data_IF_827954835919
#
_entry.id   IF_827954835919
#
_cell.length_a   1.000
_cell.length_b   1.000
_cell.length_c   1.000
_cell.angle_alpha   90.00
_cell.angle_beta   90.00
_cell.angle_gamma   90.00
#
_symmetry.space_group_name_H-M   'P 1'
#
loop_
_entity.id
_entity.type
_entity.pdbx_description
1 polymer ?
#
# COMPACT_ATOMS: atom_id res chain seq x y z
N UNK A 1 10.06 21.61 20.40
CA UNK A 1 12.01 21.00 21.31
C UNK A 1 11.38 19.84 21.57
N UNK A 2 12.33 18.62 21.71
CA UNK A 2 12.22 17.65 22.26
C UNK A 2 13.27 18.19 23.26
N UNK A 3 12.86 17.76 24.61
CA UNK A 3 13.54 18.05 25.89
C UNK A 3 14.39 16.75 26.10
N UNK A 4 15.44 16.63 26.74
CA UNK A 4 16.60 15.44 27.63
C UNK A 4 16.10 15.15 28.75
N UNK A 5 16.10 13.88 28.93
CA UNK A 5 15.61 13.20 30.43
C UNK A 5 16.34 13.10 30.87
N UNK A 6 17.72 14.14 30.82
CA UNK A 6 19.01 14.69 31.72
C UNK A 6 19.73 15.66 31.32
N UNK A 7 18.55 16.92 31.45
CA UNK A 7 18.80 18.16 31.68
C UNK A 7 20.30 18.73 31.99
N UNK A 8 20.60 18.33 33.05
CA UNK A 8 22.10 18.97 33.18
C UNK A 8 23.54 17.90 32.93
N UNK A 9 23.21 16.97 31.84
CA UNK A 9 24.26 16.15 31.39
C UNK A 9 24.20 14.79 32.01
N UNK A 10 25.37 13.80 31.88
CA UNK A 10 25.67 12.60 32.26
C UNK A 10 25.22 12.76 33.69
N UNK A 11 24.72 11.93 34.64
CA UNK A 11 24.99 11.56 35.97
C UNK A 11 26.59 11.26 36.26
N UNK A 12 27.30 12.20 36.92
CA UNK A 12 28.62 11.69 37.90
C UNK A 12 28.79 10.21 38.90
N UNK A 13 29.12 9.35 38.01
CA UNK A 13 29.37 8.43 38.85
C UNK A 13 30.74 8.42 39.63
N UNK A 14 29.50 8.37 41.25
CA UNK A 14 30.76 8.73 42.61
C UNK A 14 31.45 7.12 42.53
N UNK A 15 33.01 7.06 42.35
CA UNK A 15 33.69 6.00 43.28
C UNK A 15 33.93 6.11 44.07
N UNK A 16 33.48 4.97 44.91
CA UNK A 16 33.89 5.00 46.02
C UNK A 16 35.32 4.60 46.54
N UNK A 17 35.99 4.89 47.27
CA UNK A 17 37.16 5.07 48.33
C UNK A 17 37.66 3.53 48.44
N UNK A 18 38.64 2.89 47.92
CA UNK A 18 39.04 1.63 47.71
C UNK A 18 40.14 1.72 49.05
N UNK A 19 40.01 1.25 50.28
CA UNK A 19 40.74 0.90 51.14
C UNK A 19 41.58 -0.49 50.55
N UNK A 20 42.91 -0.15 50.03
CA UNK A 20 43.62 -1.48 49.71
C UNK A 20 43.91 -2.28 51.13
N UNK A 21 43.73 -3.91 50.83
CA UNK A 21 44.91 -4.44 51.45
C UNK A 21 45.76 -5.04 50.69
N UNK A 22 47.25 -5.46 51.35
CA UNK A 22 48.26 -5.78 50.14
C UNK A 22 48.35 -7.36 49.96
N UNK A 23 49.36 -7.22 49.02
CA UNK A 23 49.72 -8.48 48.23
C UNK A 23 50.15 -9.92 48.87
N UNK A 24 49.70 -11.07 48.42
CA UNK A 24 50.51 -12.36 48.15
C UNK A 24 50.11 -13.22 47.85
N UNK A 25 51.09 -13.61 46.58
CA UNK A 25 51.62 -14.53 46.10
C UNK A 25 50.78 -15.52 45.67
N UNK A 26 51.12 -15.64 44.29
CA UNK A 26 51.02 -17.15 43.28
C UNK A 26 49.48 -17.97 43.10
N UNK A 27 49.60 -18.97 42.50
CA UNK A 27 50.51 -19.75 41.38
C UNK A 27 49.80 -20.08 40.14
N UNK A 28 50.16 -20.34 39.68
CA UNK A 28 49.81 -21.61 37.99
C UNK A 28 47.93 -21.99 37.77
N UNK A 29 47.73 -22.03 36.15
CA UNK A 29 48.34 -22.61 35.58
C UNK A 29 47.38 -22.46 34.37
N UNK A 30 48.46 -22.05 33.22
CA UNK A 30 48.51 -22.96 31.99
C UNK A 30 47.09 -23.84 31.46
N UNK A 31 47.10 -23.07 30.14
CA UNK A 31 47.77 -23.80 28.55
C UNK A 31 46.18 -24.68 28.42
N UNK A 32 46.57 -25.21 26.90
CA UNK A 32 47.11 -24.50 25.76
C UNK A 32 45.81 -24.38 24.76
N UNK A 33 45.70 -23.91 23.69
CA UNK A 33 46.63 -24.22 21.97
C UNK A 33 45.62 -25.42 21.53
N UNK A 34 44.87 -24.62 19.90
CA UNK A 34 45.57 -25.09 18.75
C UNK A 34 44.56 -24.03 18.23
N UNK A 35 45.15 -23.62 17.06
CA UNK A 35 46.43 -23.90 16.20
C UNK A 35 45.22 -23.83 14.68
N UNK A 36 45.18 -22.79 13.74
CA UNK A 36 46.52 -22.57 12.49
C UNK A 36 46.08 -21.49 11.47
N UNK A 37 47.27 -21.49 11.35
CA UNK A 37 47.55 -20.41 10.61
C UNK A 37 46.43 -19.41 8.92
N UNK A 38 46.98 -19.02 8.65
CA UNK A 38 48.33 -18.33 7.65
C UNK A 38 48.14 -16.51 6.96
N UNK A 39 48.87 -15.82 7.48
CA UNK A 39 49.17 -14.61 6.72
C UNK A 39 50.76 -14.44 6.53
N UNK A 40 50.99 -14.24 5.27
CA UNK A 40 52.54 -13.69 5.26
C UNK A 40 53.02 -11.83 5.08
N UNK A 41 53.61 -11.57 5.42
CA UNK A 41 54.53 -10.43 5.14
C UNK A 41 54.36 -8.96 5.81
N UNK A 42 54.73 -8.99 6.81
CA UNK A 42 55.44 -7.76 7.34
C UNK A 42 56.15 -6.94 6.34
N UNK A 43 56.87 -5.49 7.13
CA UNK A 43 57.61 -5.07 7.91
C UNK A 43 56.79 -4.11 8.73
N UNK A 44 56.76 -4.27 10.01
CA UNK A 44 57.94 -3.48 10.93
C UNK A 44 58.55 -1.78 10.58
N UNK A 45 57.68 -1.57 11.94
CA UNK A 45 58.35 -0.47 12.92
C UNK A 45 57.83 -0.13 13.70
N UNK A 46 58.53 -0.27 14.99
CA UNK A 46 58.21 0.34 16.70
C UNK A 46 58.58 1.06 16.94
N UNK A 47 57.68 2.40 17.26
CA UNK A 47 58.05 3.42 18.49
C UNK A 47 57.31 3.39 19.30
N UNK A 48 57.66 2.77 20.41
CA UNK A 48 57.06 3.21 21.67
C UNK A 48 56.55 4.48 21.99
N UNK A 49 54.99 4.79 21.66
CA UNK A 49 55.07 6.02 22.10
C UNK A 49 53.89 5.60 23.44
N UNK A 50 54.02 6.22 24.54
CA UNK A 50 53.43 6.05 26.06
C UNK A 50 51.88 7.48 25.35
N UNK A 51 50.92 6.64 25.30
CA UNK A 51 49.66 7.83 24.73
C UNK A 51 48.79 8.23 26.72
N UNK A 52 49.55 9.30 26.54
CA UNK A 52 48.76 9.95 27.42
C UNK A 52 47.76 9.89 27.40
N UNK A 53 46.65 9.64 27.79
CA UNK A 53 45.37 9.80 27.58
C UNK A 53 45.06 11.11 28.02
N UNK A 54 44.82 11.91 27.20
CA UNK A 54 44.22 13.82 26.61
C UNK A 54 42.61 13.17 27.68
N UNK A 55 42.07 14.09 28.05
CA UNK A 55 40.79 13.93 28.86
C UNK A 55 40.56 14.29 27.52
N UNK A 56 39.46 13.72 27.09
CA UNK A 56 38.36 13.61 25.72
C UNK A 56 37.27 15.01 26.74
N UNK A 57 37.64 16.55 25.83
CA UNK A 57 36.86 17.17 26.55
C UNK A 57 35.46 16.80 26.49
N UNK A 58 34.43 16.73 27.27
CA UNK A 58 32.86 16.31 26.94
C UNK A 58 32.31 16.83 26.51
N UNK A 59 32.19 16.46 25.41
CA UNK A 59 31.02 17.58 24.61
C UNK A 59 29.93 17.84 25.23
N UNK A 60 29.96 19.57 24.61
CA UNK A 60 28.67 19.89 25.49
C UNK A 60 27.35 19.36 25.47
N UNK A 61 27.21 19.34 26.59
CA UNK A 61 25.48 18.41 26.43
C UNK A 61 24.17 19.18 25.96
N UNK A 62 23.25 19.24 25.10
CA UNK A 62 22.55 19.85 24.81
C UNK A 62 21.06 18.96 25.17
N UNK A 63 20.63 20.27 26.19
CA UNK A 63 19.48 19.74 27.04
C UNK A 63 18.09 19.91 26.18
N UNK A 64 18.22 20.61 24.93
CA UNK A 64 17.26 20.59 24.16
C UNK A 64 17.72 20.55 22.55
N UNK A 65 16.50 20.01 21.64
CA UNK A 65 16.72 20.06 20.34
C UNK A 65 16.84 21.56 19.28
N UNK A 66 18.18 22.13 19.15
CA UNK A 66 18.26 23.26 18.52
C UNK A 66 17.09 23.30 16.80
N UNK A 67 17.14 22.07 16.21
CA UNK A 67 16.24 22.35 14.94
C UNK A 67 15.57 21.25 15.21
N UNK A 68 14.59 21.15 14.35
CA UNK A 68 13.29 20.32 13.94
C UNK A 68 13.92 18.70 14.31
N UNK A 69 13.94 17.71 14.62
CA UNK A 69 14.32 16.67 14.73
C UNK A 69 13.30 15.72 14.19
N UNK A 70 13.96 14.75 13.54
CA UNK A 70 12.70 13.49 12.97
C UNK A 70 13.49 12.41 14.06
N UNK A 71 12.61 11.62 15.13
CA UNK A 71 13.21 10.55 15.64
C UNK A 71 12.15 9.24 15.68
N UNK A 72 12.68 8.09 15.33
CA UNK A 72 11.86 7.09 14.74
C UNK A 72 12.68 5.77 15.11
N UNK A 73 11.79 5.25 16.55
CA UNK A 73 12.05 4.10 17.29
C UNK A 73 11.26 2.98 17.08
N UNK A 74 12.33 2.13 17.10
CA UNK A 74 11.78 0.67 17.11
C UNK A 74 12.05 -0.34 18.28
N UNK A 75 11.03 -0.63 19.13
CA UNK A 75 11.33 -1.38 20.19
C UNK A 75 12.04 -2.84 20.10
N UNK A 76 12.14 -3.17 18.60
CA UNK A 76 12.93 -4.60 18.62
C UNK A 76 13.68 -4.72 17.33
N UNK A 77 14.28 -5.13 17.01
CA UNK A 77 15.26 -5.53 16.24
C UNK A 77 14.38 -6.72 14.82
N UNK A 78 13.86 -7.82 15.79
CA UNK A 78 13.40 -8.90 14.73
C UNK A 78 12.35 -7.81 13.69
N UNK A 79 11.95 -6.78 13.62
CA UNK A 79 11.04 -6.05 12.70
C UNK A 79 12.12 -6.20 11.29
N UNK A 80 12.82 -6.73 11.50
CA UNK A 80 13.79 -6.85 9.59
C UNK A 80 14.00 -7.88 9.25
N UNK A 81 14.17 -9.07 10.08
CA UNK A 81 13.89 -10.44 10.00
C UNK A 81 13.45 -10.62 8.66
N UNK A 82 13.83 -10.82 7.29
CA UNK A 82 12.69 -11.56 6.05
C UNK A 82 11.61 -12.32 6.52
N UNK A 83 12.08 -13.60 7.87
CA UNK A 83 10.71 -14.41 8.06
C UNK A 83 9.52 -13.42 8.69
N UNK A 84 9.53 -11.80 8.62
CA UNK A 84 8.36 -11.59 8.98
C UNK A 84 8.14 -10.34 7.86
N UNK A 85 8.30 -10.47 6.86
CA UNK A 85 7.65 -9.63 6.08
C UNK A 85 8.12 -10.23 3.95
N UNK A 86 8.91 -11.56 3.98
CA UNK A 86 9.29 -11.36 2.96
C UNK A 86 9.51 -13.25 3.11
N UNK A 87 8.76 -13.99 1.94
CA UNK A 87 8.81 -15.28 1.85
C UNK A 87 9.33 -15.85 0.87
N UNK A 88 10.24 -16.64 0.90
CA UNK A 88 10.50 -16.86 -0.36
C UNK A 88 10.88 -18.59 -1.68
N UNK A 89 10.09 -17.97 -2.01
CA UNK A 89 9.73 -19.66 -2.98
C UNK A 89 10.57 -19.81 -3.92
N UNK A 90 11.02 -21.05 -4.24
CA UNK A 90 11.59 -21.48 -5.02
C UNK A 90 10.78 -21.85 -6.02
N UNK A 91 11.15 -21.52 -7.38
CA UNK A 91 10.63 -22.04 -8.83
C UNK A 91 11.62 -22.03 -9.82
N UNK A 92 11.25 -23.18 -10.58
CA UNK A 92 12.86 -23.74 -11.35
C UNK A 92 14.28 -23.53 -10.79
N UNK A 93 14.87 -23.63 -9.66
CA UNK A 93 15.74 -23.22 -9.02
C UNK A 93 16.30 -21.78 -8.82
N UNK A 94 15.29 -21.07 -9.47
CA UNK A 94 14.95 -19.27 -8.98
C UNK A 94 14.57 -18.97 -7.75
N UNK A 95 15.11 -18.08 -6.77
CA UNK A 95 14.27 -17.62 -5.78
C UNK A 95 13.66 -16.36 -6.18
N UNK A 96 12.55 -16.58 -5.78
CA UNK A 96 11.39 -15.35 -6.06
C UNK A 96 11.00 -14.95 -4.43
N UNK A 97 11.35 -13.72 -4.04
CA UNK A 97 10.51 -12.93 -2.61
C UNK A 97 8.83 -12.71 -3.11
N UNK A 98 8.64 -13.31 -2.19
CA UNK A 98 6.94 -12.46 -1.87
C UNK A 98 7.36 -11.95 -0.70
N UNK A 99 6.57 -10.82 -0.86
CA UNK A 99 6.29 -10.04 0.34
C UNK A 99 5.15 -10.56 0.56
N UNK A 100 4.95 -10.49 1.68
CA UNK A 100 3.76 -10.79 2.84
C UNK A 100 2.84 -10.14 3.74
N UNK A 101 3.93 -8.95 4.37
CA UNK A 101 3.89 -7.84 4.98
C UNK A 101 4.40 -6.84 4.55
N UNK A 102 4.11 -5.31 4.77
CA UNK A 102 4.55 -4.27 4.57
C UNK A 102 5.76 -3.47 5.54
N UNK A 103 6.39 -4.58 5.89
CA UNK A 103 7.54 -4.02 7.41
C UNK A 103 8.77 -3.34 6.96
N UNK A 104 9.02 -4.27 5.59
CA UNK A 104 10.37 -3.24 5.22
C UNK A 104 9.97 -1.80 4.29
N UNK A 105 8.83 -2.36 4.00
CA UNK A 105 8.02 -0.58 3.18
C UNK A 105 8.18 0.28 3.97
N UNK A 106 7.97 0.01 5.30
CA UNK A 106 7.99 0.68 6.54
C UNK A 106 9.17 1.24 6.76
N UNK A 107 10.06 -0.06 6.82
CA UNK A 107 11.66 0.56 6.88
C UNK A 107 12.27 1.67 6.19
N UNK A 108 11.83 1.13 4.68
CA UNK A 108 12.64 2.10 3.74
C UNK A 108 11.77 3.80 3.57
N UNK A 109 10.54 3.33 4.03
CA UNK A 109 9.88 5.17 3.69
C UNK A 109 10.66 5.93 5.05
N UNK A 110 10.84 4.97 6.63
CA UNK A 110 10.89 6.18 7.69
C UNK A 110 12.46 6.20 7.37
N UNK A 111 13.40 5.82 6.93
CA UNK A 111 14.85 6.10 6.21
C UNK A 111 14.60 7.29 5.36
N UNK A 112 13.99 7.25 4.20
CA UNK A 112 13.29 8.11 3.03
C UNK A 112 13.36 9.09 3.92
N UNK A 113 12.16 9.18 4.75
CA UNK A 113 11.83 10.58 5.88
C UNK A 113 13.08 11.15 6.55
N UNK A 114 13.69 10.09 7.17
CA UNK A 114 14.83 10.53 7.96
C UNK A 114 16.08 11.53 6.97
N UNK A 115 16.15 11.08 5.76
CA UNK A 115 17.04 11.43 4.98
C UNK A 115 16.71 12.67 4.11
N UNK A 116 15.65 13.47 4.69
CA UNK A 116 15.28 15.01 4.34
C UNK A 116 14.31 15.05 2.71
N UNK A 117 13.65 13.47 3.03
CA UNK A 117 12.65 13.19 1.85
C UNK A 117 11.04 14.19 2.39
N UNK A 118 11.33 15.00 3.79
CA UNK A 118 9.74 14.72 4.03
C UNK A 118 9.10 16.24 3.72
N UNK A 119 9.02 16.99 2.48
CA UNK A 119 8.54 17.45 1.55
C UNK A 119 8.08 16.68 0.97
N UNK A 120 8.89 16.14 0.13
CA UNK A 120 8.05 15.19 -1.04
C UNK A 120 6.89 13.30 -0.15
N UNK A 121 7.57 13.14 1.04
CA UNK A 121 6.82 12.43 1.88
C UNK A 121 5.33 12.89 2.07
N UNK A 122 5.38 14.39 2.49
CA UNK A 122 4.26 14.64 2.46
C UNK A 122 2.83 15.21 1.75
N UNK A 123 3.78 14.97 0.68
CA UNK A 123 3.41 14.96 -0.92
C UNK A 123 2.53 13.18 -1.16
N UNK A 124 3.01 12.20 -0.67
CA UNK A 124 2.77 11.20 -1.00
C UNK A 124 1.70 10.38 0.27
N UNK A 125 1.86 10.94 1.09
CA UNK A 125 1.29 10.49 2.75
C UNK A 125 0.13 11.10 2.81
N UNK A 126 -0.39 12.32 1.70
CA UNK A 126 -1.74 12.03 1.22
C UNK A 126 -2.25 11.06 0.68
N UNK A 127 -2.77 10.35 1.40
CA UNK A 127 -3.19 8.92 1.13
C UNK A 127 -3.55 8.91 -0.17
N UNK A 128 -3.67 7.90 -0.77
CA UNK A 128 -4.60 7.40 -2.54
C UNK A 128 -5.80 7.57 -1.69
N UNK A 129 -6.80 8.53 -2.03
CA UNK A 129 -7.78 8.39 -1.64
C UNK A 129 -8.59 7.70 -1.99
N UNK A 130 -8.24 6.03 -2.48
CA UNK A 130 -9.51 5.26 -2.62
C UNK A 130 -10.65 5.72 -2.33
N UNK A 131 -11.07 6.23 -3.75
CA UNK A 131 -12.70 6.40 -4.08
C UNK A 131 -13.40 5.06 -4.59
N UNK A 132 -13.60 3.95 -4.09
CA UNK A 132 -13.96 2.63 -5.26
C UNK A 132 -15.28 2.74 -5.06
N UNK A 133 -15.86 2.01 -6.36
CA UNK A 133 -17.08 2.15 -6.57
C UNK A 133 -17.88 1.20 -5.59
N UNK A 134 -18.48 1.93 -4.75
CA UNK A 134 -19.52 0.44 -3.83
C UNK A 134 -20.31 -0.02 -4.13
N UNK A 135 -20.67 0.65 -4.90
CA UNK A 135 -21.75 -0.94 -5.85
C UNK A 135 -20.94 -2.08 -6.87
N UNK A 136 -19.67 -2.11 -6.95
CA UNK A 136 -18.72 -2.81 -7.10
C UNK A 136 -18.32 -3.69 -5.99
N UNK A 137 -17.90 -3.08 -4.83
CA UNK A 137 -17.68 -3.63 -3.39
C UNK A 137 -18.45 -4.72 -3.10
N UNK A 138 -19.65 -3.94 -2.79
CA UNK A 138 -21.15 -4.62 -2.42
C UNK A 138 -21.39 -6.02 -3.30
N UNK A 139 -21.21 -6.15 -4.70
CA UNK A 139 -21.11 -7.01 -5.66
C UNK A 139 -19.91 -8.22 -5.43
N UNK A 140 -18.87 -7.83 -4.71
CA UNK A 140 -17.65 -8.99 -4.51
C UNK A 140 -18.22 -9.11 -3.24
N UNK A 141 -18.45 -8.26 -2.37
CA UNK A 141 -19.30 -8.93 -0.58
C UNK A 141 -20.65 -10.07 -1.29
N UNK A 142 -21.22 -9.56 -2.05
CA UNK A 142 -22.02 -10.87 -2.38
C UNK A 142 -21.53 -12.03 -2.85
N UNK A 143 -21.36 -12.25 -3.86
CA UNK A 143 -20.50 -13.12 -4.37
C UNK A 143 -19.60 -14.14 -3.38
N UNK A 144 -18.40 -13.12 -2.36
CA UNK A 144 -17.89 -13.92 -1.43
C UNK A 144 -18.90 -14.72 -0.54
N UNK A 145 -19.91 -14.04 0.28
CA UNK A 145 -21.07 -14.46 0.80
C UNK A 145 -21.58 -16.28 -0.04
N UNK A 146 -21.86 -15.91 -0.80
CA UNK A 146 -22.36 -17.04 -1.91
C UNK A 146 -21.13 -18.39 -2.33
N UNK A 147 -19.79 -18.06 -2.09
CA UNK A 147 -18.46 -18.85 -2.28
C UNK A 147 -18.66 -19.32 -0.95
N UNK A 148 -18.92 -18.47 0.08
CA UNK A 148 -18.74 -19.34 1.45
C UNK A 148 -19.82 -20.11 1.70
N UNK A 149 -21.17 -19.90 1.53
CA UNK A 149 -22.14 -21.12 1.30
C UNK A 149 -22.19 -22.18 0.71
N UNK A 150 -21.41 -22.45 -0.60
CA UNK A 150 -20.79 -23.45 -1.51
C UNK A 150 -20.39 -24.17 -0.67
N UNK A 151 -18.70 -23.82 -0.44
CA UNK A 151 -17.96 -24.14 0.39
C UNK A 151 -18.48 -24.92 1.69
N UNK A 152 -19.30 -24.43 2.29
CA UNK A 152 -19.53 -25.00 3.51
C UNK A 152 -20.06 -26.05 3.07
N UNK A 153 -21.78 -25.92 2.21
CA UNK A 153 -22.46 -27.20 2.31
C UNK A 153 -21.40 -28.46 1.37
N UNK A 154 -20.54 -28.35 0.55
CA UNK A 154 -19.34 -29.07 -0.11
C UNK A 154 -18.79 -29.71 1.19
N UNK A 155 -18.34 -29.13 2.55
CA UNK A 155 -17.84 -29.61 3.73
C UNK A 155 -18.59 -29.92 4.41
N UNK A 156 -20.23 -30.10 4.44
CA UNK A 156 -21.18 -31.08 4.96
C UNK A 156 -21.11 -31.94 4.23
N UNK A 157 -21.19 -32.59 2.64
CA UNK A 157 -21.03 -33.46 2.42
C UNK A 157 -20.30 -34.68 2.11
N UNK A 158 -19.29 -33.54 2.15
CA UNK A 158 -17.83 -34.51 2.35
C UNK A 158 -17.74 -35.25 3.61
N UNK A 159 -18.88 -34.46 4.82
CA UNK A 159 -18.40 -35.31 6.62
C UNK A 159 -19.40 -36.32 5.85
N UNK A 160 -20.71 -36.14 5.79
CA UNK A 160 -21.87 -37.01 5.24
C UNK A 160 -21.16 -38.23 4.66
N UNK A 161 -20.51 -38.20 3.40
CA UNK A 161 -19.68 -38.87 2.97
C UNK A 161 -18.97 -40.19 3.62
N UNK A 162 -18.34 -39.19 4.57
CA UNK A 162 -16.88 -40.15 5.11
C UNK A 162 -18.19 -40.95 6.62
N UNK A 163 -19.28 -40.24 6.92
CA UNK A 163 -19.55 -41.15 7.90
C UNK A 163 -20.08 -42.30 7.25
N UNK A 164 -21.23 -41.86 6.09
CA UNK A 164 -21.54 -43.25 5.00
C UNK A 164 -20.71 -44.50 4.32
N UNK A 165 -19.00 -43.52 4.19
CA UNK A 165 -18.33 -44.99 3.96
C UNK A 165 -18.05 -45.54 5.01
N UNK A 166 -17.83 -44.79 6.29
CA UNK A 166 -17.20 -45.48 7.70
C UNK A 166 -18.54 -46.42 8.12
N UNK A 167 -19.58 -46.55 7.66
CA UNK A 167 -20.86 -46.80 7.96
C UNK A 167 -20.59 -49.13 7.03
N UNK A 168 -20.68 -48.35 5.39
CA UNK A 168 -20.32 -49.24 4.53
C UNK A 168 -19.35 -50.45 4.62
N UNK A 169 -18.23 -49.61 5.47
CA UNK A 169 -16.88 -50.58 5.09
C UNK A 169 -16.74 -51.32 6.75
N UNK A 170 -18.13 -51.39 7.79
CA UNK A 170 -17.89 -52.24 8.81
C UNK A 170 -18.77 -53.55 8.56
N UNK A 171 -18.59 -54.81 9.07
CA UNK A 171 -19.20 -56.01 9.01
C UNK A 171 -20.62 -55.84 9.86
N UNK A 172 -21.31 -56.69 10.34
CA UNK A 172 -22.67 -56.93 11.59
C UNK A 172 -21.90 -56.51 12.91
N UNK A 173 -20.52 -56.93 13.00
CA UNK A 173 -19.81 -57.22 14.13
C UNK A 173 -18.89 -56.02 14.63
N UNK A 174 -18.84 -55.06 13.53
CA UNK A 174 -18.18 -53.78 13.51
C UNK A 174 -16.75 -53.87 12.78
N UNK A 175 -16.32 -54.99 12.58
CA UNK A 175 -15.15 -55.03 11.93
C UNK A 175 -14.55 -54.41 10.58
N UNK A 176 -13.94 -54.00 10.55
CA UNK A 176 -13.19 -53.52 8.99
C UNK A 176 -13.26 -54.53 8.03
N UNK A 177 -14.10 -53.96 6.71
CA UNK A 177 -14.41 -54.92 5.54
C UNK A 177 -13.15 -54.40 4.37
N UNK A 178 -12.02 -55.13 4.66
CA UNK A 178 -10.77 -55.01 3.92
C UNK A 178 -11.26 -55.29 2.39
N UNK A 179 -12.22 -54.87 1.93
CA UNK A 179 -12.71 -55.41 0.22
C UNK A 179 -13.14 -54.12 -0.28
N UNK A 180 -13.32 -53.93 -1.24
CA UNK A 180 -14.12 -52.61 -1.48
C UNK A 180 -15.42 -52.95 -2.17
N UNK A 181 -16.71 -53.01 -1.60
CA UNK A 181 -17.78 -53.33 -1.82
C UNK A 181 -18.71 -52.53 -3.22
N UNK A 182 -19.49 -53.19 -3.84
CA UNK A 182 -20.03 -52.64 -5.28
C UNK A 182 -20.83 -51.02 -4.64
N UNK A 183 -21.40 -51.24 -3.31
CA UNK A 183 -22.17 -50.01 -2.33
C UNK A 183 -21.16 -48.80 -2.25
N UNK A 184 -19.95 -49.30 -1.72
CA UNK A 184 -18.72 -48.28 -1.47
C UNK A 184 -18.14 -47.42 -2.96
N UNK A 185 -18.16 -48.32 -3.97
CA UNK A 185 -18.15 -47.77 -5.24
C UNK A 185 -19.40 -46.57 -5.89
N UNK A 186 -20.27 -46.97 -5.23
CA UNK A 186 -21.76 -45.63 -6.07
C UNK A 186 -21.27 -44.34 -5.00
N UNK A 187 -21.14 -44.60 -3.74
CA UNK A 187 -21.18 -43.80 -3.00
C UNK A 187 -19.49 -43.18 -3.31
N UNK A 188 -18.76 -43.61 -3.87
CA UNK A 188 -17.39 -42.38 -4.14
C UNK A 188 -17.98 -41.92 -5.50
N UNK A 189 -18.96 -42.82 -6.30
CA UNK A 189 -19.37 -41.99 -7.70
C UNK A 189 -19.86 -40.98 -7.50
N UNK A 190 -20.98 -40.95 -6.64
CA UNK A 190 -21.55 -40.07 -6.12
C UNK A 190 -21.27 -38.61 -4.98
N UNK A 191 -20.08 -39.18 -4.83
CA UNK A 191 -18.93 -37.86 -3.80
C UNK A 191 -18.36 -37.19 -5.29
N UNK A 192 -17.69 -37.77 -5.83
CA UNK A 192 -17.17 -37.46 -7.27
C UNK A 192 -17.58 -36.25 -8.57
N UNK A 193 -19.02 -37.28 -8.23
CA UNK A 193 -19.59 -35.94 -9.14
C UNK A 193 -20.53 -34.64 -8.58
N UNK A 194 -20.83 -34.76 -7.16
CA UNK A 194 -20.84 -33.78 -6.68
C UNK A 194 -19.79 -32.63 -6.25
N UNK A 195 -18.63 -32.79 -5.92
CA UNK A 195 -17.39 -32.34 -6.43
C UNK A 195 -17.14 -31.49 -7.67
N UNK A 196 -17.55 -32.26 -9.15
CA UNK A 196 -17.73 -31.81 -10.21
C UNK A 196 -18.74 -30.51 -10.55
N UNK A 197 -19.78 -31.03 -9.99
CA UNK A 197 -20.91 -30.06 -10.04
C UNK A 197 -20.27 -28.48 -9.26
N UNK A 198 -20.20 -28.98 -7.78
CA UNK A 198 -19.39 -27.96 -6.73
C UNK A 198 -18.62 -26.93 -7.90
N UNK A 199 -17.25 -27.03 -8.34
CA UNK A 199 -16.71 -26.85 -8.96
C UNK A 199 -17.36 -25.97 -9.91
N UNK A 200 -18.25 -26.14 -10.53
CA UNK A 200 -18.83 -25.57 -11.96
C UNK A 200 -19.63 -24.25 -11.06
N UNK A 201 -20.14 -24.69 -10.29
CA UNK A 201 -21.22 -23.44 -9.29
C UNK A 201 -20.53 -22.47 -8.99
N UNK A 202 -18.92 -22.74 -7.90
CA UNK A 202 -17.96 -22.16 -7.46
C UNK A 202 -17.61 -21.16 -9.03
N UNK A 203 -17.07 -21.99 -10.36
CA UNK A 203 -16.28 -20.90 -11.53
C UNK A 203 -18.05 -20.35 -12.39
N UNK A 204 -18.98 -20.39 -11.66
CA UNK A 204 -20.61 -19.71 -12.52
C UNK A 204 -20.03 -18.66 -11.47
N UNK A 205 -20.73 -18.49 -10.13
CA UNK A 205 -20.38 -17.20 -9.21
C UNK A 205 -19.14 -16.33 -9.28
N UNK A 206 -18.31 -16.73 -9.94
CA UNK A 206 -16.61 -15.96 -10.10
C UNK A 206 -17.22 -15.34 -11.60
N UNK A 207 -17.55 -16.30 -12.32
CA UNK A 207 -17.65 -15.53 -13.96
C UNK A 207 -19.01 -15.03 -13.73
N UNK A 208 -20.42 -15.05 -13.30
CA UNK A 208 -21.29 -13.87 -13.44
C UNK A 208 -20.88 -12.70 -12.05
N UNK A 209 -20.22 -12.77 -11.50
CA UNK A 209 -19.56 -11.33 -10.74
C UNK A 209 -18.66 -10.47 -11.53
N UNK A 210 -17.56 -11.47 -12.77
CA UNK A 210 -17.10 -10.59 -13.51
C UNK A 210 -17.90 -10.10 -14.46
N UNK A 211 -18.98 -11.06 -14.89
CA UNK A 211 -19.57 -10.02 -16.03
C UNK A 211 -20.46 -9.30 -15.52
N UNK A 212 -21.19 -9.09 -14.10
CA UNK A 212 -22.23 -8.39 -13.51
C UNK A 212 -21.33 -6.74 -13.22
N UNK A 213 -19.90 -6.75 -13.19
CA UNK A 213 -18.85 -5.74 -12.78
C UNK A 213 -18.91 -5.10 -13.97
N UNK A 214 -18.19 -5.81 -15.49
CA UNK A 214 -17.99 -5.57 -16.49
C UNK A 214 -19.31 -5.17 -17.58
N UNK A 215 -20.45 -4.93 -17.60
CA UNK A 215 -21.98 -4.46 -17.76
C UNK A 215 -22.01 -3.44 -16.90
N UNK A 216 -21.90 -3.16 -15.21
CA UNK A 216 -22.07 -1.87 -15.12
C UNK A 216 -20.82 -1.27 -15.47
N UNK A 217 -19.48 -1.20 -15.94
CA UNK A 217 -18.68 -0.62 -16.11
C UNK A 217 -18.86 -0.24 -17.38
N UNK A 218 -19.17 -1.45 -18.47
CA UNK A 218 -19.44 -0.49 -19.64
C UNK A 218 -20.32 0.52 -20.60
N UNK A 219 -21.93 -0.14 -19.52
CA UNK A 219 -23.36 0.98 -18.68
C UNK A 219 -22.43 2.23 -19.05
N UNK A 220 -21.73 2.51 -17.69
CA UNK A 220 -21.39 3.58 -17.16
C UNK A 220 -19.93 4.30 -18.43
N UNK A 221 -19.37 3.87 -18.71
CA UNK A 221 -18.38 4.36 -19.88
C UNK A 221 -19.22 4.76 -21.05
N UNK A 222 -20.26 3.87 -21.23
CA UNK A 222 -20.75 4.43 -22.47
C UNK A 222 -21.92 5.84 -22.42
N UNK A 223 -22.53 5.84 -20.99
CA UNK A 223 -23.08 7.06 -20.69
C UNK A 223 -22.27 8.37 -20.90
N UNK A 224 -20.97 7.96 -19.81
CA UNK A 224 -19.94 8.68 -19.72
C UNK A 224 -19.43 9.61 -21.28
N UNK A 225 -18.90 8.76 -21.80
CA UNK A 225 -18.33 8.62 -23.30
C UNK A 225 -19.45 9.41 -24.43
N UNK A 226 -20.90 9.39 -24.18
CA UNK A 226 -21.61 9.79 -25.26
C UNK A 226 -22.17 11.00 -24.94
N UNK A 227 -22.34 11.29 -22.87
CA UNK A 227 -23.50 12.43 -23.06
C UNK A 227 -22.84 13.79 -22.87
N UNK A 228 -21.18 14.06 -22.37
CA UNK A 228 -19.97 14.67 -22.26
C UNK A 228 -20.02 15.39 -23.88
N UNK A 229 -19.74 14.83 -24.95
CA UNK A 229 -19.76 15.20 -26.52
C UNK A 229 -20.96 15.74 -26.61
N UNK A 230 -22.56 15.30 -26.18
CA UNK A 230 -23.47 15.67 -26.86
C UNK A 230 -23.89 17.02 -25.95
N UNK A 231 -23.22 17.20 -24.50
CA UNK A 231 -23.97 18.07 -24.06
C UNK A 231 -22.81 19.21 -24.25
N UNK A 232 -21.52 19.38 -24.70
CA UNK A 232 -20.74 20.36 -25.06
C UNK A 232 -21.30 20.55 -26.35
N UNK A 233 -21.69 20.07 -27.50
CA UNK A 233 -22.60 20.72 -29.25
C UNK A 233 -23.41 20.96 -28.13
N UNK A 234 -24.18 20.79 -27.93
CA UNK A 234 -25.65 21.39 -27.23
C UNK A 234 -25.57 22.82 -26.72
N UNK A 235 -23.96 22.94 -25.59
CA UNK A 235 -23.98 24.45 -25.07
C UNK A 235 -23.03 24.81 -26.29
N UNK A 236 -22.60 24.46 -27.47
CA UNK A 236 -21.90 25.44 -28.32
C UNK A 236 -23.28 25.59 -29.35
N UNK A 237 -23.86 25.13 -29.54
CA UNK A 237 -24.71 25.01 -30.51
C UNK A 237 -25.78 26.51 -30.26
N UNK A 238 -26.19 26.04 -28.69
CA UNK A 238 -27.01 27.62 -28.18
C UNK A 238 -26.47 28.90 -28.00
N UNK A 239 -24.37 28.91 -27.72
CA UNK A 239 -23.98 30.08 -27.71
C UNK A 239 -23.94 30.70 -29.33
N UNK A 240 -23.72 29.88 -29.94
CA UNK A 240 -23.86 30.05 -31.33
C UNK A 240 -25.03 30.65 -31.66
N UNK A 241 -25.72 30.26 -31.54
CA UNK A 241 -27.74 30.63 -31.84
C UNK A 241 -27.56 32.44 -31.14
N UNK A 242 -27.83 32.14 -29.77
CA UNK A 242 -27.44 33.36 -28.75
C UNK A 242 -26.93 34.46 -29.68
N UNK A 243 -25.59 34.09 -29.77
CA UNK A 243 -24.44 35.21 -30.38
C UNK A 243 -25.57 36.16 -31.94
N UNK A 244 -26.08 35.16 -32.95
CA UNK A 244 -26.64 35.53 -34.06
C UNK A 244 -27.85 36.60 -33.56
N UNK A 245 -28.42 35.78 -32.90
CA UNK A 245 -29.51 36.58 -32.24
C UNK A 245 -29.49 38.05 -31.80
N UNK A 246 -28.31 37.94 -31.03
CA UNK A 246 -28.05 39.02 -30.57
C UNK A 246 -27.24 40.08 -31.46
N UNK A 247 -27.04 39.55 -32.36
CA UNK A 247 -25.92 40.70 -33.50
C UNK A 247 -28.00 40.94 -34.77
N UNK A 248 -28.99 40.53 -34.05
CA UNK A 248 -29.84 40.64 -34.83
C UNK A 248 -30.55 42.14 -34.45
N UNK A 249 -30.50 41.94 -32.79
CA UNK A 249 -31.23 42.91 -32.05
C UNK A 249 -30.52 44.35 -32.25
N UNK A 250 -29.21 44.20 -32.72
CA UNK A 250 -28.36 45.64 -32.66
C UNK A 250 -28.93 46.00 -33.94
N UNK A 251 -29.24 45.73 -35.33
CA UNK A 251 -29.59 46.71 -36.27
C UNK A 251 -30.62 47.15 -36.33
N UNK A 252 -31.91 46.55 -35.01
CA UNK A 252 -33.33 47.63 -35.07
C UNK A 252 -32.77 48.54 -34.45
N UNK A 253 -32.13 48.72 -33.40
CA UNK A 253 -31.40 49.83 -32.31
C UNK A 253 -30.61 50.86 -33.24
N UNK A 254 -29.97 50.60 -34.65
CA UNK A 254 -29.43 51.56 -35.08
C UNK A 254 -30.58 51.67 -36.42
N UNK A 255 -31.10 51.07 -36.78
CA UNK A 255 -32.62 51.41 -37.69
C UNK A 255 -33.62 52.49 -36.98
N UNK A 256 -34.06 52.47 -35.87
CA UNK A 256 -34.72 53.24 -35.41
C UNK A 256 -34.52 54.59 -34.39
N UNK A 257 -33.21 54.79 -34.17
CA UNK A 257 -32.24 55.93 -34.11
C UNK A 257 -32.14 56.53 -35.36
N UNK A 258 -31.82 56.25 -36.47
CA UNK A 258 -30.66 57.13 -37.70
C UNK A 258 -31.72 56.84 -38.77
N UNK A 259 -32.57 57.88 -39.03
CA UNK A 259 -32.03 58.67 -40.21
C UNK A 259 -33.20 60.03 -39.80
N UNK A 260 -33.02 61.04 -38.82
CA UNK A 260 -33.16 62.00 -38.50
C UNK A 260 -32.52 63.64 -38.56
N UNK A 261 -31.26 62.80 -38.29
CA UNK A 261 -30.09 63.80 -38.91
C UNK A 261 -29.92 63.73 -40.57
N UNK A 262 -30.08 63.60 -41.86
CA UNK A 262 -29.54 63.51 -42.72
C UNK A 262 -30.41 64.83 -43.07
N UNK A 263 -31.64 65.55 -42.93
CA UNK A 263 -31.96 66.34 -43.37
C UNK A 263 -31.46 68.11 -42.84
N UNK A 264 -30.78 68.23 -42.30
CA UNK A 264 -31.13 69.83 -41.40
C UNK A 264 -29.46 70.43 -42.20
N UNK A 265 -28.54 70.26 -42.90
CA UNK A 265 -27.56 70.58 -43.25
C UNK A 265 -28.01 71.22 -44.46
N UNK A 266 -28.65 71.19 -45.47
CA UNK A 266 -28.86 71.47 -47.11
C UNK A 266 -29.52 72.67 -46.31
N UNK A 267 -30.02 73.31 -45.57
CA UNK A 267 -31.07 74.58 -45.44
C UNK A 267 -29.96 75.42 -44.47
N UNK A 268 -28.87 74.88 -44.00
CA UNK A 268 -28.01 76.30 -43.79
C UNK A 268 -27.30 76.77 -44.43
N UNK A 269 -26.58 75.98 -45.17
CA UNK A 269 -25.55 76.45 -46.65
C UNK A 269 -26.07 77.13 -47.79
N UNK A 270 -27.50 77.44 -47.89
CA UNK A 270 -28.17 78.15 -48.48
C UNK A 270 -28.49 79.30 -48.21
N UNK A 271 -27.97 80.05 -46.52
CA UNK A 271 -28.39 81.16 -45.93
C UNK A 271 -26.94 81.75 -45.86
N UNK A 272 -25.39 81.26 -45.95
CA UNK A 272 -24.24 81.83 -45.81
C UNK A 272 -23.65 81.96 -46.89
N UNK A 273 -24.39 81.93 -48.38
CA UNK A 273 -23.47 82.65 -49.33
C UNK A 273 -24.40 83.46 -50.21
N UNK A 274 -24.65 84.67 -49.35
CA UNK A 274 -25.15 86.01 -49.81
C UNK A 274 -24.17 86.17 -50.64
N UNK A 275 -24.50 87.57 -51.17
CA UNK A 275 -23.82 88.70 -51.85
C UNK A 275 -23.42 88.47 -53.20
#
# INVERSE_FOLDING_TARGET
>A
AINSAFPDGRPEVVEAETEEPADDTAEETAAASSVEADNPAQPEQSEDLAVAEEPVEAQVHLASTVAPANIVIFADSDLLTDRLWVQVAQFLGQRIPQPFANNGDFLINSLDNLSGGADLVSIRSRGTYSRPFTRVVEMQRQADDRLRIEEAELLDRLAETEASLAQLNQDEDGNPLGQLTPEIQTEIDRFNNEMVDTRRRLRDVQFQLTEDIDALGSWLKAINALLVPILLTIIALLAHFSRIRRRRLAHWRAAVIGPSLARSYTALALLLSGG
#
